data_IF_147478880331
#
_entry.id   IF_147478880331
#
_cell.length_a   1.000
_cell.length_b   1.000
_cell.length_c   1.000
_cell.angle_alpha   90.00
_cell.angle_beta   90.00
_cell.angle_gamma   90.00
#
_symmetry.space_group_name_H-M   'P 1'
#
loop_
_entity.id
_entity.type
_entity.pdbx_description
1 polymer ?
#
# COMPACT_ATOMS: atom_id res chain seq x y z
N UNK A 1 0.84 -9.91 -13.18
CA UNK A 1 0.18 -10.64 -13.42
C UNK A 1 -0.69 -10.98 -12.76
N UNK A 2 -1.94 -11.30 -11.89
CA UNK A 2 -3.01 -10.87 -11.00
C UNK A 2 -4.40 -12.17 -11.31
N UNK A 3 -3.30 -13.56 -12.00
CA UNK A 3 -4.41 -14.50 -12.36
C UNK A 3 -3.87 -15.95 -11.35
N UNK A 4 -4.64 -16.04 -10.60
CA UNK A 4 -4.89 -17.20 -9.92
C UNK A 4 -4.36 -18.66 -10.49
N UNK A 5 -4.69 -18.82 -12.02
CA UNK A 5 -4.16 -19.41 -13.10
C UNK A 5 -2.66 -19.00 -13.82
N UNK A 6 -1.85 -19.77 -14.05
CA UNK A 6 -0.51 -19.94 -14.59
C UNK A 6 -0.81 -19.87 -16.42
N UNK A 7 -0.37 -18.52 -16.77
CA UNK A 7 -0.71 -18.61 -17.99
C UNK A 7 0.36 -19.29 -18.89
N UNK A 8 -0.85 -20.81 -19.76
CA UNK A 8 -0.27 -22.05 -19.95
C UNK A 8 1.09 -21.75 -21.52
N UNK A 9 0.33 -20.33 -21.91
CA UNK A 9 0.43 -20.17 -23.47
C UNK A 9 1.91 -19.09 -23.41
N UNK A 10 2.60 -18.73 -22.55
CA UNK A 10 3.58 -18.20 -23.02
C UNK A 10 5.28 -18.74 -22.49
N UNK A 11 5.65 -19.42 -23.80
CA UNK A 11 7.02 -20.11 -23.66
C UNK A 11 7.81 -19.07 -23.41
N UNK A 12 7.96 -17.92 -22.40
CA UNK A 12 8.94 -17.67 -22.08
C UNK A 12 9.90 -18.18 -20.41
N UNK A 13 9.16 -19.67 -20.16
CA UNK A 13 10.06 -19.71 -18.61
C UNK A 13 9.97 -19.22 -17.79
N UNK A 14 8.92 -17.95 -17.10
CA UNK A 14 9.17 -17.50 -16.26
C UNK A 14 8.26 -17.99 -15.85
N UNK A 15 8.41 -19.17 -14.46
CA UNK A 15 7.70 -19.71 -13.46
C UNK A 15 7.73 -18.84 -12.41
N UNK A 16 8.12 -17.19 -11.96
CA UNK A 16 8.41 -16.75 -11.12
C UNK A 16 7.13 -15.77 -10.68
N UNK A 17 6.17 -15.98 -9.65
CA UNK A 17 5.55 -15.20 -9.01
C UNK A 17 6.31 -13.88 -8.41
N UNK A 18 5.86 -12.84 -8.28
CA UNK A 18 6.09 -11.46 -7.37
C UNK A 18 4.64 -11.48 -6.64
N UNK A 19 4.80 -11.14 -5.41
CA UNK A 19 3.88 -11.07 -4.32
C UNK A 19 4.52 -12.10 -3.19
N UNK A 20 2.87 -12.40 -2.31
CA UNK A 20 1.77 -11.81 -2.27
C UNK A 20 1.57 -10.40 -2.12
N UNK A 21 0.83 -9.57 -2.37
CA UNK A 21 1.00 -8.20 -2.30
C UNK A 21 0.05 -7.79 -1.77
N UNK A 22 -0.33 -6.72 -0.60
CA UNK A 22 -1.34 -6.46 0.03
C UNK A 22 -2.51 -5.69 -0.60
N UNK A 23 -2.31 -4.79 -1.16
CA UNK A 23 -2.95 -4.09 -2.30
C UNK A 23 -3.15 -4.25 -3.96
N UNK A 24 -3.89 -4.98 -4.34
CA UNK A 24 -4.07 -5.44 -5.57
C UNK A 24 -4.84 -4.26 -6.68
N UNK A 25 -4.99 -2.93 -6.12
CA UNK A 25 -5.82 -1.71 -6.84
C UNK A 25 -4.05 -0.93 -6.73
N UNK A 26 -3.35 -0.83 -5.83
CA UNK A 26 -2.33 -0.08 -6.06
C UNK A 26 -1.04 -0.89 -6.87
N UNK A 27 -1.11 -2.39 -7.06
CA UNK A 27 -0.46 -2.89 -7.87
C UNK A 27 -0.97 -3.12 -9.31
N UNK A 28 -1.87 -2.90 -9.59
CA UNK A 28 -2.60 -2.36 -11.14
C UNK A 28 -2.49 -1.62 -11.28
N UNK A 29 -2.47 0.16 -10.34
CA UNK A 29 -1.81 1.22 -11.17
C UNK A 29 -0.59 1.18 -11.13
N UNK A 30 0.56 0.74 -10.54
CA UNK A 30 1.92 0.76 -10.55
C UNK A 30 2.32 -0.33 -11.68
N UNK A 31 1.13 -1.25 -12.07
CA UNK A 31 1.68 -2.28 -13.22
C UNK A 31 1.40 -1.44 -14.74
N UNK A 32 0.41 -0.52 -14.26
CA UNK A 32 -0.33 0.46 -15.38
C UNK A 32 1.13 1.34 -15.76
N UNK A 33 1.42 2.31 -14.75
CA UNK A 33 2.91 3.38 -15.02
C UNK A 33 3.87 2.60 -15.53
N UNK A 34 4.29 1.58 -15.12
CA UNK A 34 4.98 0.56 -15.89
C UNK A 34 5.44 0.66 -16.92
N UNK A 35 4.20 0.05 -17.39
CA UNK A 35 3.84 -0.53 -19.00
C UNK A 35 4.17 0.87 -19.59
N UNK A 36 3.67 2.12 -19.18
CA UNK A 36 4.24 3.22 -20.29
C UNK A 36 5.80 3.21 -20.35
N UNK A 37 6.57 2.79 -19.01
CA UNK A 37 8.01 2.99 -19.22
C UNK A 37 8.66 1.69 -20.05
N UNK A 38 7.76 0.49 -19.49
CA UNK A 38 8.64 -0.62 -20.19
C UNK A 38 7.77 -1.72 -20.53
N UNK A 39 7.39 -1.24 -21.86
CA UNK A 39 5.93 -1.48 -22.63
C UNK A 39 6.04 -3.50 -22.29
N UNK A 40 5.00 -3.95 -22.02
CA UNK A 40 4.74 -5.41 -21.88
C UNK A 40 3.43 -5.68 -22.77
N UNK A 41 3.00 -6.71 -22.93
CA UNK A 41 2.23 -7.66 -23.53
C UNK A 41 0.85 -7.73 -22.30
N UNK A 42 -0.29 -7.82 -22.70
CA UNK A 42 -1.55 -8.21 -21.98
C UNK A 42 -2.49 -8.81 -22.65
N UNK A 43 -2.45 -8.74 -24.30
CA UNK A 43 -3.17 -9.75 -25.39
C UNK A 43 -3.38 -11.29 -24.50
N UNK A 44 -5.02 -11.36 -24.46
CA UNK A 44 -5.14 -12.98 -23.89
C UNK A 44 -4.91 -14.02 -25.26
N UNK A 45 -5.13 -13.30 -26.90
CA UNK A 45 -5.24 -13.96 -27.72
C UNK A 45 -4.00 -13.53 -28.82
N UNK A 46 -3.35 -14.43 -29.27
CA UNK A 46 -2.57 -14.13 -30.59
C UNK A 46 -3.24 -12.95 -31.63
N UNK A 47 -2.66 -12.59 -32.09
CA UNK A 47 -2.55 -11.68 -33.36
C UNK A 47 -2.18 -12.28 -34.78
N UNK A 48 -2.30 -11.44 -35.80
CA UNK A 48 -1.85 -11.57 -37.16
C UNK A 48 -0.86 -10.62 -37.05
N UNK A 49 -1.75 -9.48 -36.85
CA UNK A 49 -1.03 -8.57 -37.49
C UNK A 49 -0.55 -7.42 -35.69
N UNK A 50 -0.22 -6.38 -35.65
CA UNK A 50 0.22 -5.40 -34.51
C UNK A 50 -1.36 -5.33 -33.92
N UNK A 51 -1.45 -5.40 -32.27
CA UNK A 51 -2.31 -5.22 -31.89
C UNK A 51 -2.71 -3.61 -31.36
N UNK A 52 -3.75 -2.94 -31.37
CA UNK A 52 -3.99 -1.57 -30.57
C UNK A 52 -3.01 -1.43 -29.84
N UNK A 53 -2.44 -2.14 -28.63
CA UNK A 53 -1.66 -2.07 -27.75
C UNK A 53 -0.34 -1.68 -28.30
N UNK A 54 0.33 -2.35 -29.15
CA UNK A 54 1.42 -1.92 -29.59
C UNK A 54 1.47 -0.64 -30.62
N UNK A 55 0.65 -0.11 -31.03
CA UNK A 55 0.25 0.85 -31.83
C UNK A 55 0.53 2.25 -30.90
N UNK A 56 -0.13 1.83 -29.57
CA UNK A 56 -0.25 2.98 -28.77
C UNK A 56 1.26 2.59 -27.65
N UNK A 57 2.43 1.71 -28.28
CA UNK A 57 3.80 1.86 -27.80
C UNK A 57 4.02 0.76 -26.18
N UNK A 58 2.45 0.57 -26.11
CA UNK A 58 2.57 -0.11 -24.45
C UNK A 58 2.65 -1.62 -24.56
N UNK A 59 2.70 -2.13 -26.00
CA UNK A 59 3.88 -3.50 -26.13
C UNK A 59 4.55 -3.84 -27.18
N UNK A 60 5.43 -4.33 -27.12
CA UNK A 60 6.73 -4.34 -28.30
C UNK A 60 6.13 -5.38 -29.14
N UNK A 61 4.93 -5.69 -29.39
CA UNK A 61 4.24 -6.65 -30.54
C UNK A 61 4.33 -8.03 -30.24
N UNK A 62 5.80 -8.12 -30.64
CA UNK A 62 6.18 -10.15 -30.87
C UNK A 62 5.53 -10.74 -29.78
N UNK A 63 5.02 -10.60 -28.76
CA UNK A 63 4.55 -11.72 -27.69
C UNK A 63 2.76 -12.26 -27.81
N UNK A 64 2.65 -10.79 -28.57
CA UNK A 64 1.00 -11.51 -29.08
C UNK A 64 1.07 -11.77 -30.85
N UNK A 65 2.19 -11.92 -31.52
CA UNK A 65 1.94 -12.38 -32.88
C UNK A 65 2.08 -13.45 -32.98
N UNK A 66 1.37 -14.50 -33.93
CA UNK A 66 1.14 -15.76 -34.15
C UNK A 66 2.57 -16.02 -34.71
N UNK A 67 3.52 -17.17 -34.46
CA UNK A 67 4.40 -17.07 -34.81
C UNK A 67 5.12 -18.00 -36.40
N UNK A 68 3.51 -18.10 -37.39
CA UNK A 68 3.48 -18.04 -38.48
C UNK A 68 3.57 -16.93 -39.29
N UNK A 69 3.14 -15.37 -38.86
CA UNK A 69 2.37 -14.26 -39.53
C UNK A 69 4.08 -13.60 -39.52
N UNK A 70 4.08 -13.17 -40.83
CA UNK A 70 5.45 -12.78 -41.54
C UNK A 70 5.98 -11.14 -40.80
N UNK A 71 5.31 -10.68 -40.08
CA UNK A 71 5.54 -9.57 -39.08
C UNK A 71 6.42 -9.71 -38.14
N UNK A 72 6.16 -11.17 -37.40
CA UNK A 72 7.07 -11.90 -36.72
C UNK A 72 8.10 -12.47 -36.72
N UNK A 73 8.74 -13.10 -37.85
CA UNK A 73 9.87 -13.18 -38.84
C UNK A 73 11.07 -11.98 -38.66
N UNK A 74 10.26 -10.94 -39.39
CA UNK A 74 11.22 -9.43 -39.64
C UNK A 74 11.69 -8.75 -38.07
N UNK A 75 10.57 -9.16 -37.29
CA UNK A 75 11.00 -8.55 -35.98
C UNK A 75 11.73 -9.18 -34.72
N UNK A 76 11.99 -10.32 -35.03
CA UNK A 76 12.42 -11.13 -34.36
C UNK A 76 14.49 -11.16 -34.76
N UNK A 77 14.60 -11.42 -35.97
CA UNK A 77 15.80 -11.50 -36.78
C UNK A 77 16.30 -10.08 -36.64
N UNK A 78 15.42 -8.91 -36.88
CA UNK A 78 15.83 -7.53 -37.34
C UNK A 78 16.12 -6.56 -35.82
N UNK A 79 15.79 -7.01 -34.94
CA UNK A 79 15.45 -6.13 -33.78
C UNK A 79 16.01 -6.39 -32.47
N UNK A 80 16.13 -7.91 -32.11
CA UNK A 80 16.32 -8.01 -31.04
C UNK A 80 15.11 -8.42 -29.81
N UNK A 81 13.99 -8.14 -30.14
CA UNK A 81 12.68 -7.45 -29.43
C UNK A 81 12.56 -8.84 -28.10
N UNK A 82 12.41 -10.11 -28.71
CA UNK A 82 12.81 -10.76 -27.21
C UNK A 82 13.67 -10.30 -26.70
N UNK A 83 15.03 -10.22 -26.58
CA UNK A 83 15.70 -9.79 -25.24
C UNK A 83 15.55 -8.18 -24.65
N UNK A 84 14.88 -7.52 -25.97
CA UNK A 84 13.92 -6.06 -24.72
C UNK A 84 13.08 -6.35 -24.10
N UNK A 85 12.63 -7.42 -24.96
CA UNK A 85 10.63 -8.01 -24.03
C UNK A 85 11.29 -8.45 -22.66
N UNK A 86 12.06 -9.73 -22.10
CA UNK A 86 13.11 -9.94 -21.26
C UNK A 86 13.65 -9.20 -20.60
N UNK A 87 14.19 -7.64 -21.13
CA UNK A 87 14.77 -6.75 -20.10
C UNK A 87 13.96 -6.04 -19.68
N UNK A 88 12.52 -5.47 -20.36
CA UNK A 88 11.36 -4.71 -19.60
C UNK A 88 10.67 -5.83 -18.55
N UNK A 89 10.52 -6.88 -18.65
CA UNK A 89 9.97 -7.92 -18.00
C UNK A 89 10.94 -8.04 -16.33
N UNK A 90 12.60 -7.84 -16.34
CA UNK A 90 13.01 -7.86 -15.50
C UNK A 90 13.17 -6.42 -14.44
N UNK A 91 12.97 -5.43 -15.41
CA UNK A 91 13.12 -4.42 -14.93
C UNK A 91 11.32 -3.65 -14.12
N UNK A 92 10.33 -4.58 -14.72
CA UNK A 92 9.00 -4.41 -13.73
C UNK A 92 9.17 -5.42 -12.40
N UNK A 93 9.78 -6.88 -12.75
CA UNK A 93 10.16 -7.50 -11.92
C UNK A 93 10.83 -6.81 -10.59
N UNK A 94 12.32 -6.28 -10.99
CA UNK A 94 13.14 -5.32 -10.18
C UNK A 94 12.50 -4.53 -9.38
N UNK A 95 11.99 -3.37 -9.91
CA UNK A 95 10.41 -2.47 -9.15
C UNK A 95 9.81 -2.95 -8.49
N UNK A 96 8.97 -4.32 -8.72
CA UNK A 96 7.79 -4.88 -7.82
C UNK A 96 8.60 -5.35 -6.30
N UNK A 97 9.73 -5.87 -6.51
CA UNK A 97 10.38 -6.16 -5.50
C UNK A 97 11.17 -5.43 -4.44
N UNK A 98 11.01 -4.21 -4.92
CA UNK A 98 11.97 -2.82 -4.24
C UNK A 98 13.46 -2.70 -4.49
N UNK A 99 13.71 -3.18 -5.69
CA UNK A 99 15.16 -2.81 -6.09
C UNK A 99 15.01 -2.16 -7.43
N UNK A 100 14.56 -1.10 -7.17
CA UNK A 100 14.45 -0.02 -8.23
C UNK A 100 15.83 0.73 -8.26
N UNK A 101 16.61 1.07 -7.02
CA UNK A 101 17.59 1.37 -7.04
C UNK A 101 18.57 1.14 -8.01
N UNK A 102 18.90 -0.30 -7.88
CA UNK A 102 19.77 -1.33 -8.50
C UNK A 102 19.07 -1.04 -9.97
N UNK A 103 18.03 -0.92 -10.78
CA UNK A 103 17.71 -0.61 -11.89
C UNK A 103 18.09 0.47 -12.65
N UNK A 104 17.79 1.28 -11.38
CA UNK A 104 18.47 2.99 -11.82
C UNK A 104 19.94 2.97 -12.56
N UNK A 105 20.73 2.42 -11.11
CA UNK A 105 22.52 2.33 -11.61
C UNK A 105 22.18 1.39 -13.08
N UNK A 106 22.02 0.33 -12.79
CA UNK A 106 21.87 -0.26 -14.38
C UNK A 106 21.58 0.10 -15.81
N UNK A 107 20.27 1.46 -15.48
CA UNK A 107 20.20 2.11 -16.94
C UNK A 107 20.94 2.92 -17.19
N UNK A 108 21.21 3.60 -16.12
CA UNK A 108 22.91 4.71 -16.18
C UNK A 108 23.52 4.30 -16.37
N UNK A 109 24.09 2.87 -16.36
CA UNK A 109 25.50 1.97 -17.06
C UNK A 109 24.96 2.12 -18.45
N UNK A 110 24.10 1.44 -18.91
CA UNK A 110 23.35 1.09 -20.77
C UNK A 110 23.47 2.24 -21.16
N UNK A 111 22.90 3.20 -20.80
CA UNK A 111 22.99 4.77 -21.40
C UNK A 111 24.35 5.39 -21.50
N UNK A 112 25.23 4.98 -20.86
CA UNK A 112 26.66 5.33 -21.09
C UNK A 112 27.43 4.51 -21.91
N UNK A 113 26.92 3.23 -22.23
CA UNK A 113 27.40 2.50 -23.46
C UNK A 113 26.38 2.71 -24.59
N UNK A 114 25.66 2.67 -24.39
CA UNK A 114 25.02 3.47 -25.92
C UNK A 114 25.27 4.81 -26.41
N UNK A 115 25.41 5.60 -25.99
CA UNK A 115 26.02 7.13 -25.92
C UNK A 115 27.86 6.51 -26.86
N UNK A 116 28.19 5.71 -26.24
CA UNK A 116 29.93 5.20 -26.53
C UNK A 116 29.85 4.70 -27.90
N UNK A 117 28.80 3.80 -28.07
CA UNK A 117 28.49 3.04 -29.29
C UNK A 117 27.92 4.36 -30.48
N UNK A 118 27.73 5.47 -30.22
CA UNK A 118 26.60 6.53 -31.03
C UNK A 118 25.70 5.76 -31.58
N UNK A 119 24.81 5.11 -30.69
CA UNK A 119 23.01 4.80 -30.38
C UNK A 119 22.74 5.35 -29.80
N UNK A 120 22.31 6.48 -30.54
CA UNK A 120 21.56 7.90 -29.81
C UNK A 120 20.11 7.84 -29.69
N UNK A 121 19.27 6.89 -30.68
CA UNK A 121 18.01 6.30 -30.53
C UNK A 121 18.04 5.80 -29.01
N UNK A 122 18.79 4.85 -28.89
CA UNK A 122 18.93 3.74 -27.84
C UNK A 122 18.96 4.41 -26.64
N UNK A 123 19.92 5.90 -26.36
CA UNK A 123 20.32 6.54 -25.64
C UNK A 123 19.11 7.63 -25.06
N UNK A 124 18.18 8.25 -26.04
CA UNK A 124 17.09 8.73 -26.23
C UNK A 124 16.04 7.89 -24.73
N UNK A 125 15.87 6.45 -25.94
CA UNK A 125 14.99 5.52 -24.90
C UNK A 125 15.11 5.52 -23.77
N UNK A 126 16.45 5.23 -23.10
CA UNK A 126 16.86 4.77 -21.88
C UNK A 126 16.69 6.14 -20.97
N UNK A 127 17.22 7.30 -21.62
CA UNK A 127 16.81 8.15 -20.60
C UNK A 127 15.58 8.71 -20.77
N UNK A 128 14.79 8.73 -21.12
CA UNK A 128 13.37 8.59 -20.95
C UNK A 128 12.93 7.37 -20.10
N UNK A 129 12.97 6.77 -20.04
CA UNK A 129 12.97 5.17 -18.72
C UNK A 129 13.26 5.65 -17.59
N UNK A 130 14.87 6.60 -17.31
CA UNK A 130 15.31 6.96 -16.24
C UNK A 130 14.46 8.18 -15.87
N UNK A 131 13.92 8.99 -16.40
CA UNK A 131 13.57 10.24 -15.98
C UNK A 131 12.06 10.07 -15.46
N UNK A 132 10.98 8.95 -16.61
CA UNK A 132 9.77 8.41 -15.88
C UNK A 132 9.72 7.46 -14.80
N UNK A 133 11.01 7.01 -14.88
CA UNK A 133 10.98 6.03 -13.66
C UNK A 133 11.82 6.44 -12.04
N UNK A 134 12.12 7.56 -11.98
CA UNK A 134 12.72 8.50 -11.13
C UNK A 134 11.50 9.51 -10.93
N UNK A 135 10.83 9.36 -11.75
CA UNK A 135 9.18 10.56 -11.67
C UNK A 135 8.41 9.81 -10.58
N UNK A 136 8.17 8.42 -11.15
CA UNK A 136 7.31 7.19 -10.71
C UNK A 136 7.58 6.81 -9.02
N UNK A 137 9.30 6.91 -8.89
CA UNK A 137 9.82 6.77 -7.29
C UNK A 137 10.20 7.86 -6.52
N UNK A 138 9.82 9.24 -7.27
CA UNK A 138 9.73 10.15 -6.08
C UNK A 138 8.35 10.27 -6.12
N UNK A 139 7.24 10.02 -6.96
CA UNK A 139 5.74 9.84 -6.35
C UNK A 139 5.31 8.87 -5.48
N UNK A 140 6.24 7.54 -6.11
CA UNK A 140 6.19 6.02 -5.25
C UNK A 140 6.66 6.50 -3.94
N UNK A 141 7.86 7.44 -3.57
CA UNK A 141 8.47 7.58 -2.47
C UNK A 141 7.45 8.25 -1.67
N UNK A 142 6.53 9.06 -1.88
CA UNK A 142 5.26 9.62 -1.60
C UNK A 142 4.02 8.68 -1.76
N UNK A 143 3.96 7.60 -2.27
CA UNK A 143 3.38 6.11 -2.19
C UNK A 143 3.82 5.06 -1.04
N UNK A 144 5.59 4.73 -1.83
CA UNK A 144 6.05 3.67 -0.73
C UNK A 144 6.35 4.49 0.82
N UNK A 145 6.51 5.96 1.17
CA UNK A 145 6.11 5.93 2.59
C UNK A 145 5.40 5.39 3.06
N UNK A 146 3.89 5.29 2.33
CA UNK A 146 2.71 4.66 2.87
C UNK A 146 3.08 3.15 2.76
N UNK A 147 4.05 2.07 2.25
CA UNK A 147 4.13 0.96 1.84
C UNK A 147 5.74 -0.02 2.37
N UNK A 148 6.79 1.09 2.91
CA UNK A 148 7.84 0.10 3.30
C UNK A 148 7.56 0.31 5.03
N UNK A 149 6.52 -1.01 5.35
CA UNK A 149 6.24 -1.15 6.49
C UNK A 149 7.15 -2.54 6.83
N UNK A 150 7.48 -2.88 5.94
CA UNK A 150 8.23 -4.12 6.26
C UNK A 150 10.20 -4.27 6.36
N UNK A 151 10.19 -3.22 6.75
CA UNK A 151 11.86 -2.67 6.80
C UNK A 151 12.18 -2.05 8.13
N UNK A 152 12.51 -2.36 9.00
CA UNK A 152 13.06 -1.89 10.39
C UNK A 152 13.87 -0.43 10.03
N UNK A 153 14.48 -0.10 9.11
CA UNK A 153 15.70 0.47 9.28
C UNK A 153 15.17 2.02 8.78
N UNK A 154 14.11 2.48 8.58
CA UNK A 154 13.54 4.12 8.48
C UNK A 154 13.82 4.80 9.17
N UNK A 155 13.39 4.66 10.95
CA UNK A 155 13.60 4.83 12.16
C UNK A 155 14.68 4.93 12.79
N UNK A 156 15.87 4.79 11.85
CA UNK A 156 16.81 5.08 12.53
C UNK A 156 17.52 6.50 13.31
N UNK A 157 16.71 7.54 13.06
CA UNK A 157 17.27 8.91 13.50
C UNK A 157 16.62 9.64 14.41
N UNK A 158 15.01 9.60 14.30
CA UNK A 158 14.62 10.38 15.43
C UNK A 158 13.25 9.22 16.00
N UNK A 159 12.89 9.32 17.19
CA UNK A 159 12.08 8.61 17.80
C UNK A 159 10.22 9.42 18.25
N UNK A 160 9.43 9.27 17.79
CA UNK A 160 8.35 9.76 17.52
C UNK A 160 8.47 10.58 19.28
N UNK A 161 7.86 11.63 18.29
CA UNK A 161 7.43 12.38 20.01
C UNK A 161 6.27 13.29 19.82
N UNK A 162 5.56 12.56 20.84
CA UNK A 162 4.07 12.64 21.72
C UNK A 162 3.79 13.83 22.62
N UNK A 163 4.88 14.82 22.52
CA UNK A 163 4.77 16.02 23.60
C UNK A 163 3.76 17.30 22.88
N UNK A 164 3.84 17.32 21.51
CA UNK A 164 2.52 17.71 21.22
C UNK A 164 0.61 16.79 21.57
N UNK A 165 0.98 15.77 21.83
CA UNK A 165 -0.14 15.34 22.27
C UNK A 165 -0.44 14.94 23.98
N UNK A 166 0.23 15.66 24.13
CA UNK A 166 0.54 15.89 26.06
C UNK A 166 0.97 14.67 26.83
N UNK A 167 2.16 14.16 26.17
CA UNK A 167 2.50 13.06 26.72
C UNK A 167 4.15 13.73 26.98
N UNK A 168 4.69 13.38 28.55
CA UNK A 168 6.08 13.55 28.78
C UNK A 168 7.10 12.78 28.34
N UNK A 169 5.97 11.22 28.27
CA UNK A 169 7.14 10.33 27.62
C UNK A 169 5.94 9.16 26.92
N UNK A 170 6.96 8.81 25.87
CA UNK A 170 5.81 8.18 24.44
C UNK A 170 5.16 6.74 25.54
N UNK A 171 4.32 6.79 24.55
CA UNK A 171 3.35 6.08 25.25
C UNK A 171 3.22 4.39 24.95
N UNK A 172 3.55 3.41 25.90
CA UNK A 172 3.80 2.20 25.64
C UNK A 172 3.06 0.98 24.94
N UNK A 173 1.80 1.45 25.02
CA UNK A 173 0.66 0.70 24.25
C UNK A 173 -0.59 1.70 23.97
N UNK A 174 -0.60 1.54 22.35
CA UNK A 174 -1.12 2.38 21.43
C UNK A 174 -2.16 1.11 20.89
N UNK A 175 -3.70 1.57 20.91
CA UNK A 175 -4.52 1.20 20.86
C UNK A 175 -5.71 1.74 19.68
N UNK A 176 -5.70 1.47 18.24
CA UNK A 176 -6.66 2.20 17.33
C UNK A 176 -7.74 1.26 16.86
N UNK A 177 -8.94 1.96 16.65
CA UNK A 177 -10.28 1.79 16.65
C UNK A 177 -10.61 1.95 15.01
N UNK A 178 -11.00 0.92 13.91
CA UNK A 178 -11.87 1.31 12.94
C UNK A 178 -13.16 0.59 13.04
N UNK A 179 -14.24 1.04 12.53
CA UNK A 179 -15.79 1.07 12.24
C UNK A 179 -15.78 0.61 10.55
N UNK A 180 -16.07 -0.64 10.39
CA UNK A 180 -16.31 -0.44 9.01
C UNK A 180 -17.80 -1.54 8.66
N UNK A 181 -18.77 -0.90 7.95
CA UNK A 181 -20.05 -1.06 7.63
C UNK A 181 -20.07 -1.84 6.06
N UNK A 182 -21.03 -3.05 6.25
CA UNK A 182 -20.93 -3.75 5.14
C UNK A 182 -22.59 -3.35 4.53
N UNK A 183 -22.59 -3.21 3.29
CA UNK A 183 -24.23 -2.86 2.75
C UNK A 183 -24.87 -4.56 3.04
N UNK A 184 -25.86 -4.38 4.37
CA UNK A 184 -26.89 -5.03 4.82
C UNK A 184 -26.05 -5.91 5.63
N UNK A 185 -24.72 -5.72 6.19
CA UNK A 185 -24.61 -6.75 6.70
C UNK A 185 -24.09 -6.05 8.19
N UNK A 186 -23.77 -7.06 9.30
CA UNK A 186 -23.37 -6.52 10.27
C UNK A 186 -22.50 -5.76 10.57
N UNK A 187 -22.37 -4.28 11.10
CA UNK A 187 -21.27 -3.54 11.91
C UNK A 187 -20.30 -4.59 12.70
N UNK A 188 -19.13 -4.33 11.89
CA UNK A 188 -17.79 -4.99 12.73
C UNK A 188 -17.14 -3.76 13.22
N UNK A 189 -16.53 -3.64 14.48
CA UNK A 189 -15.13 -2.74 14.64
C UNK A 189 -14.22 -3.04 14.97
N UNK A 190 -12.51 -2.92 14.59
CA UNK A 190 -11.76 -3.67 14.66
C UNK A 190 -10.80 -2.80 15.67
N UNK A 191 -10.19 -3.21 16.26
CA UNK A 191 -9.12 -3.47 17.47
C UNK A 191 -8.02 -3.82 17.06
N UNK A 192 -6.77 -2.63 16.68
CA UNK A 192 -5.35 -2.82 16.38
C UNK A 192 -4.59 -2.19 17.20
N UNK A 193 -3.55 -3.35 18.29
CA UNK A 193 -2.55 -2.74 19.08
C UNK A 193 -0.73 -2.55 18.57
N UNK A 194 -0.50 -1.28 18.89
CA UNK A 194 1.05 -1.13 18.71
C UNK A 194 1.51 -1.15 20.31
N UNK A 195 2.99 -1.41 20.79
CA UNK A 195 3.45 -1.88 21.48
C UNK A 195 5.06 -1.16 21.15
N UNK A 196 5.59 -0.24 22.06
CA UNK A 196 7.14 0.27 22.54
C UNK A 196 7.61 -0.95 22.85
N UNK A 197 8.73 -0.47 21.76
CA UNK A 197 9.47 -1.94 21.75
C UNK A 197 11.07 -1.23 22.71
N UNK A 198 12.19 -1.69 23.52
CA UNK A 198 13.38 -1.44 23.92
C UNK A 198 13.89 -0.51 22.89
N UNK A 199 14.08 -0.59 21.94
CA UNK A 199 14.82 -0.13 21.08
C UNK A 199 13.93 1.80 20.38
N UNK A 200 13.00 1.44 21.10
CA UNK A 200 12.00 2.77 21.16
C UNK A 200 11.25 2.87 19.75
N UNK A 201 11.15 1.82 19.12
CA UNK A 201 10.62 1.82 17.30
C UNK A 201 8.62 1.00 18.04
N UNK A 202 8.11 1.40 17.85
CA UNK A 202 6.34 0.86 17.71
C UNK A 202 6.38 -0.51 16.75
N UNK A 203 5.72 -1.45 17.85
CA UNK A 203 5.59 -2.80 16.54
C UNK A 203 4.05 -3.29 16.85
N UNK A 204 3.43 -3.89 15.94
CA UNK A 204 2.42 -4.38 15.69
C UNK A 204 2.53 -5.33 17.00
N UNK A 205 1.66 -5.82 18.03
CA UNK A 205 1.30 -6.61 18.43
C UNK A 205 -0.12 -7.42 17.78
N UNK A 206 -0.16 -8.39 16.80
CA UNK A 206 -0.86 -9.05 16.29
C UNK A 206 -1.52 -9.99 17.23
N UNK A 207 -1.14 -10.21 18.30
CA UNK A 207 -1.83 -11.02 19.14
C UNK A 207 -2.99 -10.98 20.14
N UNK A 208 -2.93 -9.19 20.58
CA UNK A 208 -3.80 -8.35 20.79
C UNK A 208 -4.85 -8.17 20.07
N UNK A 209 -5.03 -8.28 18.61
CA UNK A 209 -5.68 -7.75 17.83
C UNK A 209 -7.00 -8.09 17.98
N UNK A 210 -8.35 -7.51 18.41
CA UNK A 210 -9.78 -8.07 18.31
C UNK A 210 -10.94 -7.26 17.26
N UNK A 211 -11.89 -8.02 17.32
CA UNK A 211 -12.43 -7.83 16.30
C UNK A 211 -14.31 -7.38 17.28
N UNK A 212 -15.01 -6.67 17.21
CA UNK A 212 -16.20 -6.40 18.06
C UNK A 212 -17.33 -6.17 16.96
N UNK A 213 -18.37 -7.73 17.09
CA UNK A 213 -19.88 -7.32 16.47
C UNK A 213 -20.51 -6.13 16.78
N UNK A 214 -21.24 -5.16 16.25
CA UNK A 214 -21.98 -4.26 17.16
C UNK A 214 -23.22 -4.78 17.42
N UNK A 215 -23.72 -4.53 18.75
CA UNK A 215 -24.87 -5.36 19.27
C UNK A 215 -26.03 -4.62 19.23
N UNK A 216 -25.48 -3.43 19.98
CA UNK A 216 -26.57 -2.18 20.56
C UNK A 216 -26.94 -1.20 19.68
N UNK A 217 -26.35 -0.47 18.18
CA UNK A 217 -26.52 0.14 17.83
C UNK A 217 -27.24 -0.13 16.04
N UNK A 218 -28.34 -0.11 16.06
CA UNK A 218 -29.26 -0.15 14.58
C UNK A 218 -28.93 0.68 13.49
N UNK A 219 -28.61 0.53 12.35
CA UNK A 219 -28.38 1.61 11.35
C UNK A 219 -26.95 1.68 11.10
N UNK A 220 -26.62 3.06 10.57
CA UNK A 220 -25.57 3.43 10.47
C UNK A 220 -25.21 4.71 11.39
N UNK A 221 -24.46 4.50 12.12
CA UNK A 221 -24.12 5.11 13.27
C UNK A 221 -22.61 5.31 13.82
N UNK A 222 -21.46 5.47 13.29
CA UNK A 222 -20.13 5.15 13.30
C UNK A 222 -20.28 5.70 14.85
N UNK A 223 -20.43 7.18 14.97
CA UNK A 223 -20.17 7.17 16.60
C UNK A 223 -20.22 6.56 18.24
N UNK A 224 -21.75 6.29 17.30
CA UNK A 224 -22.63 5.83 18.50
C UNK A 224 -21.79 3.96 18.31
N UNK A 225 -21.46 3.50 17.43
CA UNK A 225 -20.55 1.82 17.42
C UNK A 225 -19.17 2.03 17.60
N UNK A 226 -18.26 3.07 17.83
CA UNK A 226 -17.27 3.54 18.09
C UNK A 226 -17.01 3.68 19.99
N UNK A 227 -18.43 4.64 20.27
CA UNK A 227 -18.84 4.19 21.78
C UNK A 227 -18.91 2.91 22.07
N UNK A 228 -19.87 2.19 21.92
CA UNK A 228 -20.31 0.77 21.67
C UNK A 228 -19.07 -0.44 22.01
N UNK A 229 -18.13 0.06 21.28
CA UNK A 229 -16.56 -0.72 21.40
C UNK A 229 -15.88 -0.48 22.26
N UNK A 230 -15.73 0.75 22.19
CA UNK A 230 -14.90 1.19 23.58
C UNK A 230 -14.97 1.20 24.94
N UNK A 231 -16.42 1.06 25.46
CA UNK A 231 -17.04 1.12 26.64
C UNK A 231 -17.02 -0.52 26.61
N UNK A 232 -16.96 -1.91 25.83
CA UNK A 232 -16.62 -3.36 25.86
C UNK A 232 -15.30 -3.31 25.78
N UNK A 233 -14.23 -2.36 25.26
CA UNK A 233 -12.92 -2.79 25.62
C UNK A 233 -12.59 -2.33 27.26
N UNK A 234 -13.22 -1.18 27.86
CA UNK A 234 -12.58 -1.27 29.14
C UNK A 234 -13.57 -2.13 29.88
N UNK A 235 -14.38 -2.67 29.51
CA UNK A 235 -15.28 -4.15 30.77
C UNK A 235 -14.28 -5.12 30.56
N UNK A 236 -13.19 -4.92 29.62
CA UNK A 236 -12.43 -6.50 30.01
C UNK A 236 -11.01 -6.47 30.69
N UNK A 237 -10.56 -7.13 31.45
CA UNK A 237 -9.01 -7.39 32.04
C UNK A 237 -7.81 -7.50 31.24
N UNK A 238 -7.63 -6.57 30.20
CA UNK A 238 -6.93 -6.81 29.00
C UNK A 238 -5.77 -5.35 29.79
N UNK A 239 -4.73 -4.98 29.31
CA UNK A 239 -3.65 -4.00 29.40
C UNK A 239 -4.14 -3.01 28.94
N UNK A 240 -4.45 -2.19 30.00
CA UNK A 240 -4.85 -0.40 29.34
C UNK A 240 -3.99 -0.25 28.41
N UNK A 241 -4.51 0.93 27.53
CA UNK A 241 -3.40 1.73 26.96
C UNK A 241 -3.24 3.17 27.31
N UNK A 242 -2.09 3.83 27.07
CA UNK A 242 -2.02 5.41 27.14
C UNK A 242 -2.55 5.82 25.88
N UNK A 243 -2.88 5.57 24.88
CA UNK A 243 -3.19 6.27 24.00
C UNK A 243 -4.70 5.42 23.17
N UNK A 244 -5.44 5.50 22.80
CA UNK A 244 -6.28 4.90 21.72
C UNK A 244 -6.30 6.32 20.69
N UNK A 245 -6.53 5.71 19.82
CA UNK A 245 -6.41 6.21 18.21
C UNK A 245 -7.96 6.14 17.46
N UNK A 246 -8.93 6.70 16.69
CA UNK A 246 -9.62 6.80 16.49
C UNK A 246 -9.99 6.67 14.46
N UNK A 247 -10.04 6.05 13.71
CA UNK A 247 -10.35 6.64 12.97
C UNK A 247 -11.45 7.35 12.60
N UNK A 248 -11.54 8.52 12.04
CA UNK A 248 -12.87 9.26 11.98
C UNK A 248 -12.81 10.67 12.37
N UNK A 249 -13.63 11.71 12.37
CA UNK A 249 -13.34 12.91 12.13
C UNK A 249 -14.18 13.27 14.36
N UNK A 250 -13.84 14.95 14.38
CA UNK A 250 -14.44 15.34 15.49
C UNK A 250 -15.52 14.34 16.25
N UNK A 251 -16.68 13.82 14.99
CA UNK A 251 -17.56 13.34 16.40
C UNK A 251 -17.42 11.89 16.52
N UNK A 252 -16.38 11.30 16.24
CA UNK A 252 -16.05 9.96 16.83
C UNK A 252 -14.86 9.83 18.03
N UNK A 253 -14.22 11.21 17.88
CA UNK A 253 -13.82 11.69 19.22
C UNK A 253 -14.42 12.07 19.98
N UNK A 254 -15.50 12.37 19.77
CA UNK A 254 -16.10 13.01 21.20
C UNK A 254 -17.24 11.56 21.46
N UNK A 255 -17.68 10.97 20.76
CA UNK A 255 -18.28 9.64 21.42
C UNK A 255 -17.27 9.13 22.19
N UNK A 256 -15.65 8.82 21.77
CA UNK A 256 -14.86 8.06 22.40
C UNK A 256 -14.23 9.17 23.65
N UNK A 257 -14.27 10.44 23.71
CA UNK A 257 -14.17 10.96 24.85
C UNK A 257 -15.29 10.79 26.00
N UNK A 258 -16.52 10.67 25.90
CA UNK A 258 -17.73 10.36 26.74
C UNK A 258 -17.44 9.53 27.39
N UNK A 259 -16.93 8.30 26.90
CA UNK A 259 -16.43 6.62 27.20
C UNK A 259 -15.21 6.99 27.85
N UNK A 260 -14.76 7.83 27.97
CA UNK A 260 -12.98 7.95 28.55
C UNK A 260 -12.96 9.02 29.33
N UNK A 261 -13.97 9.77 29.47
CA UNK A 261 -14.08 10.68 31.01
C UNK A 261 -13.71 10.01 32.27
N UNK A 262 -13.43 8.84 32.48
CA UNK A 262 -13.02 8.58 33.77
C UNK A 262 -11.68 8.07 33.88
N UNK A 263 -10.97 8.04 32.73
CA UNK A 263 -10.01 7.40 32.43
C UNK A 263 -8.81 7.97 32.66
N UNK A 264 -7.88 7.80 32.54
CA UNK A 264 -6.38 8.67 32.07
C UNK A 264 -5.67 8.27 31.31
N UNK A 265 -6.92 7.62 29.77
CA UNK A 265 -6.68 7.52 28.20
C UNK A 265 -6.80 8.75 27.62
N UNK A 266 -5.66 8.67 27.48
CA UNK A 266 -5.80 9.86 26.30
C UNK A 266 -6.22 9.59 24.73
N UNK A 267 -6.86 10.40 24.29
CA UNK A 267 -7.67 9.66 22.69
C UNK A 267 -7.41 11.14 21.72
N UNK A 268 -7.51 10.48 20.61
CA UNK A 268 -7.56 11.07 19.17
C UNK A 268 -7.78 10.96 18.19
N UNK A 269 -8.22 11.49 17.35
CA UNK A 269 -8.68 10.75 16.05
C UNK A 269 -8.20 11.27 14.99
N UNK A 270 -7.67 10.34 13.75
CA UNK A 270 -7.26 10.29 12.20
C UNK A 270 -8.89 10.70 11.41
N UNK A 271 -8.35 11.37 10.96
CA UNK A 271 -9.44 12.14 9.28
C UNK A 271 -8.63 11.42 7.94
N UNK A 272 -9.21 10.86 7.16
CA UNK A 272 -8.78 10.21 6.01
C UNK A 272 -8.47 10.99 5.02
N UNK A 273 -9.52 12.42 5.16
CA UNK A 273 -9.11 12.95 3.50
C UNK A 273 -7.39 14.18 3.38
N UNK A 274 -7.09 14.34 5.04
CA UNK A 274 -6.35 16.10 4.75
C UNK A 274 -5.38 15.33 5.75
N UNK A 275 -5.19 13.92 6.38
CA UNK A 275 -4.04 13.88 7.35
C UNK A 275 -4.64 14.37 8.85
N UNK A 276 -5.55 14.90 8.70
CA UNK A 276 -5.61 16.00 10.03
C UNK A 276 -5.92 14.83 11.43
N UNK A 277 -5.49 15.62 12.90
CA UNK A 277 -5.67 14.96 13.58
C UNK A 277 -6.37 15.92 14.81
N UNK A 278 -7.50 15.01 15.14
CA UNK A 278 -8.28 15.59 16.29
C UNK A 278 -7.96 15.93 17.55
N UNK A 279 -7.64 16.42 18.34
CA UNK A 279 -7.35 16.65 20.15
C UNK A 279 -8.23 17.15 20.66
N UNK A 280 -8.44 16.16 21.92
CA UNK A 280 -9.81 16.67 23.07
C UNK A 280 -9.86 18.61 22.54
N UNK A 281 -8.60 19.32 23.21
CA UNK A 281 -8.50 20.38 23.68
C UNK A 281 -9.03 21.83 22.04
N UNK A 282 -8.49 20.78 21.13
CA UNK A 282 -8.75 21.95 20.01
C UNK A 282 -10.01 21.85 19.22
N UNK A 283 -10.74 23.25 18.78
CA UNK A 283 -11.57 23.26 18.38
C UNK A 283 -11.52 22.82 16.80
N UNK A 284 -9.76 23.12 15.95
CA UNK A 284 -9.90 22.75 14.58
C UNK A 284 -8.64 21.11 14.79
N UNK A 285 -8.46 20.73 13.65
CA UNK A 285 -7.86 19.89 13.17
C UNK A 285 -6.42 20.18 13.22
N UNK A 286 -5.29 19.48 13.53
CA UNK A 286 -4.05 19.95 13.22
C UNK A 286 -3.47 18.80 12.27
N UNK A 287 -2.74 19.62 11.06
CA UNK A 287 -2.58 18.73 10.24
C UNK A 287 -0.93 17.98 10.92
N UNK A 288 -1.00 16.51 10.05
CA UNK A 288 -0.51 15.55 10.59
C UNK A 288 0.95 15.67 10.43
N UNK A 289 1.08 16.90 9.59
CA UNK A 289 2.99 17.76 9.08
C UNK A 289 3.64 18.43 10.24
N UNK A 290 2.66 18.71 11.09
CA UNK A 290 2.94 19.43 12.34
C UNK A 290 3.37 18.65 13.35
N UNK A 291 3.39 17.20 13.40
CA UNK A 291 3.95 16.20 14.57
C UNK A 291 4.85 16.01 14.19
N UNK A 292 5.99 16.16 13.40
CA UNK A 292 7.29 15.68 13.09
C UNK A 292 7.07 14.24 11.63
N UNK A 293 8.13 14.46 10.86
CA UNK A 293 8.11 13.01 10.26
C UNK A 293 7.83 11.61 10.74
N UNK A 294 8.35 11.31 11.82
CA UNK A 294 8.59 10.51 12.70
C UNK A 294 6.65 9.40 13.51
N UNK A 295 6.44 10.68 13.94
CA UNK A 295 4.67 10.51 14.68
C UNK A 295 3.86 10.46 13.52
N UNK A 296 4.16 11.32 12.51
CA UNK A 296 3.09 11.53 11.07
C UNK A 296 3.58 9.78 10.53
N UNK A 297 4.00 9.18 10.54
CA UNK A 297 4.70 8.17 9.57
C UNK A 297 3.86 6.98 10.27
N UNK A 298 4.20 6.91 11.51
CA UNK A 298 3.63 6.22 12.72
C UNK A 298 2.14 6.19 12.81
N UNK A 299 1.42 7.24 12.72
CA UNK A 299 0.06 7.54 12.47
C UNK A 299 -0.36 6.65 11.32
N UNK A 300 -0.30 7.07 10.06
CA UNK A 300 -0.24 6.61 9.00
C UNK A 300 -0.08 5.06 9.13
N UNK A 301 0.80 4.39 9.64
CA UNK A 301 1.58 2.59 10.26
C UNK A 301 0.16 2.01 10.53
N UNK A 302 -0.46 3.09 11.78
CA UNK A 302 -1.49 2.41 12.32
C UNK A 302 -2.33 2.39 11.66
N UNK A 303 -3.18 3.42 11.29
CA UNK A 303 -4.08 3.84 10.43
C UNK A 303 -4.27 2.79 9.14
N UNK A 304 -3.42 2.26 8.43
CA UNK A 304 -3.45 1.76 7.41
C UNK A 304 -3.43 -0.10 8.01
N UNK A 305 -2.77 -0.32 8.84
CA UNK A 305 -3.10 -1.47 9.87
C UNK A 305 -4.17 -2.14 10.07
N UNK A 306 -4.82 -0.51 10.87
CA UNK A 306 -6.46 -0.99 11.39
C UNK A 306 -7.08 -1.21 10.32
N UNK A 307 -7.09 -0.46 9.11
CA UNK A 307 -7.79 -0.66 7.99
C UNK A 307 -7.55 -2.05 6.98
N UNK A 308 -6.32 -2.47 6.73
CA UNK A 308 -6.15 -3.60 6.64
C UNK A 308 -6.45 -4.79 7.31
N UNK A 309 -6.41 -4.75 8.49
CA UNK A 309 -7.37 -5.86 9.43
C UNK A 309 -8.52 -5.87 9.29
N UNK A 310 -9.41 -4.83 9.47
CA UNK A 310 -10.93 -4.61 9.05
C UNK A 310 -11.55 -5.29 7.96
N UNK A 311 -10.36 -4.91 6.86
CA UNK A 311 -10.49 -5.39 5.48
C UNK A 311 -10.49 -6.93 5.29
N UNK A 312 -9.55 -7.55 6.37
CA UNK A 312 -9.21 -9.05 6.04
C UNK A 312 -10.47 -10.04 7.00
N UNK A 313 -11.62 -9.29 7.51
CA UNK A 313 -12.09 -9.99 8.49
C UNK A 313 -14.02 -10.04 7.01
N UNK A 314 -13.99 -8.81 6.65
CA UNK A 314 -14.81 -8.76 5.28
C UNK A 314 -15.12 -9.90 4.25
N UNK A 315 -13.34 -10.02 3.93
CA UNK A 315 -13.33 -11.61 2.61
C UNK A 315 -13.16 -12.83 3.62
N UNK A 316 -13.42 -13.21 4.88
CA UNK A 316 -13.84 -14.07 5.73
C UNK A 316 -14.89 -14.40 5.40
N UNK A 317 -15.89 -13.40 5.90
CA UNK A 317 -17.41 -13.35 5.75
C UNK A 317 -18.04 -13.82 4.95
N UNK A 318 -17.26 -13.15 3.82
CA UNK A 318 -17.99 -13.04 2.23
C UNK A 318 -17.35 -14.77 1.23
N UNK A 319 -16.22 -15.11 2.18
CA UNK A 319 -16.31 -16.04 1.56
C UNK A 319 -16.74 -17.47 2.33
N UNK A 320 -16.94 -17.27 3.52
CA UNK A 320 -17.95 -18.53 4.11
C UNK A 320 -19.42 -17.94 3.69
N UNK A 321 -20.00 -16.99 3.78
CA UNK A 321 -21.19 -16.87 3.04
C UNK A 321 -21.54 -17.56 1.48
N UNK A 322 -20.62 -17.46 0.64
CA UNK A 322 -20.83 -17.51 -0.39
C UNK A 322 -20.19 -19.79 -0.72
N UNK A 323 -19.70 -19.95 0.41
CA UNK A 323 -19.79 -21.39 0.74
C UNK A 323 -20.78 -22.66 1.66
N UNK A 324 -22.11 -21.55 2.17
CA UNK A 324 -23.41 -22.02 2.09
C UNK A 324 -24.27 -22.04 0.84
#
# INVERSE_FOLDING_TARGET
>A
ILTHQPIENCKLGIENYVGPFTDGTAVRKTLHILRDIFPYCTCQQKHETKCLNAHMGKCLTFCCLKESSKIYRIYDRKFGIRGQYQKNIRAIKSVLIGRSRVLLKELKKEIKQAIKNQNFELAKTIKNQIINLDSVLKHAHVLTEKFEFSSPSIFKDTLPDFTLLGFKNNPKRIETYDISNFHGAEAVGSMVVFELQENGQYKANKNEYRKFKIKTVSGINDPAMMAEIIKRRLNNNWPLPQLIIVDGGRTQLNAALEILQKTNIRVVSLAKKLEEIYLPENKEPILAQKFGRSLKYLFQAIRDEAHRFAISYHRKLHRQAISK
#
